data_IF_382369279001
#
_entry.id   IF_382369279001
#
_cell.length_a   1.000
_cell.length_b   1.000
_cell.length_c   1.000
_cell.angle_alpha   90.00
_cell.angle_beta   90.00
_cell.angle_gamma   90.00
#
_symmetry.space_group_name_H-M   'P 1'
#
loop_
_entity.id
_entity.type
_entity.pdbx_description
1 polymer ?
#
# COMPACT_ATOMS: atom_id res chain seq x y z
N UNK A 1 8.51 -4.39 0.72
CA UNK A 1 8.02 -5.57 -0.75
C UNK A 1 8.59 -6.36 -1.45
N UNK A 2 8.38 -7.37 -1.14
CA UNK A 2 8.74 -8.58 -1.95
C UNK A 2 9.35 -8.13 -3.64
N UNK A 3 10.63 -8.41 -4.06
CA UNK A 3 10.85 -7.65 -4.99
C UNK A 3 10.72 -9.13 -6.27
N UNK A 4 10.64 -10.10 -5.42
CA UNK A 4 10.35 -11.40 -6.72
C UNK A 4 8.66 -11.70 -7.03
N UNK A 5 8.18 -10.99 -6.58
CA UNK A 5 6.84 -11.36 -7.32
C UNK A 5 6.19 -10.24 -8.15
N UNK A 6 4.61 -10.48 -8.17
CA UNK A 6 3.81 -9.86 -9.26
C UNK A 6 3.67 -8.80 -9.17
N UNK A 7 3.79 -8.17 -7.73
CA UNK A 7 3.18 -7.02 -7.05
C UNK A 7 3.87 -5.67 -6.86
N UNK A 8 3.62 -4.91 -7.45
CA UNK A 8 4.35 -3.53 -7.80
C UNK A 8 3.59 -2.32 -7.16
N UNK A 9 4.03 -2.00 -5.99
CA UNK A 9 3.72 -0.55 -5.46
C UNK A 9 3.95 0.79 -6.83
N UNK A 10 4.89 0.98 -7.24
CA UNK A 10 5.51 1.89 -7.76
C UNK A 10 6.25 1.85 -9.23
N UNK A 11 5.17 0.45 -10.19
CA UNK A 11 5.74 0.15 -11.30
C UNK A 11 6.96 -1.21 -11.32
N UNK A 12 6.68 -2.07 -12.11
CA UNK A 12 8.01 -3.03 -12.40
C UNK A 12 8.67 -3.13 -13.49
N UNK A 13 8.45 -2.29 -14.65
CA UNK A 13 9.34 -1.93 -15.88
C UNK A 13 10.71 -1.39 -15.04
N UNK A 14 11.54 -1.27 -16.50
CA UNK A 14 12.90 -1.10 -15.94
C UNK A 14 13.04 0.49 -15.71
N UNK A 15 12.48 1.35 -16.02
CA UNK A 15 12.70 2.11 -15.73
C UNK A 15 12.05 2.84 -14.80
N UNK A 16 10.75 2.28 -14.05
CA UNK A 16 10.35 2.84 -12.73
C UNK A 16 10.96 1.87 -11.87
N UNK A 17 11.93 0.82 -11.79
CA UNK A 17 12.89 0.11 -10.95
C UNK A 17 14.26 1.38 -10.89
N UNK A 18 14.65 1.66 -12.02
CA UNK A 18 15.86 2.66 -11.65
C UNK A 18 15.55 3.58 -11.35
N UNK A 19 14.04 4.52 -11.66
CA UNK A 19 13.90 5.41 -10.54
C UNK A 19 14.08 5.59 -9.21
N UNK A 20 13.06 4.11 -8.71
CA UNK A 20 12.87 4.09 -7.53
C UNK A 20 14.17 3.68 -6.69
N UNK A 21 15.65 2.78 -7.69
CA UNK A 21 16.88 2.91 -6.61
C UNK A 21 17.83 4.21 -7.09
N UNK A 22 17.59 4.93 -7.97
CA UNK A 22 18.16 6.33 -8.13
C UNK A 22 18.06 7.18 -7.30
N UNK A 23 16.42 7.04 -7.03
CA UNK A 23 16.05 8.62 -6.53
C UNK A 23 15.31 8.39 -5.29
N UNK A 24 15.05 7.15 -4.67
CA UNK A 24 14.24 6.16 -3.70
C UNK A 24 12.78 6.37 -3.91
N UNK A 25 12.07 6.44 -2.74
CA UNK A 25 10.98 6.48 -2.65
C UNK A 25 10.17 6.53 -1.37
N UNK A 26 9.34 7.50 -1.38
CA UNK A 26 9.01 8.14 0.26
C UNK A 26 7.71 7.65 0.03
N UNK A 27 7.00 6.30 0.47
CA UNK A 27 5.78 6.21 0.73
C UNK A 27 5.26 6.85 2.47
N UNK A 28 4.03 7.15 2.59
CA UNK A 28 3.61 8.07 3.74
C UNK A 28 2.64 7.10 4.04
N UNK A 29 2.37 6.33 4.55
CA UNK A 29 0.71 6.33 5.49
C UNK A 29 0.14 7.02 6.43
N UNK A 30 -0.40 8.18 6.42
CA UNK A 30 -0.42 9.27 7.31
C UNK A 30 -1.98 8.49 8.14
N UNK A 31 -1.71 8.90 9.31
CA UNK A 31 -2.22 8.67 10.77
C UNK A 31 -4.08 9.01 10.28
N UNK A 32 -4.69 7.76 10.53
CA UNK A 32 -6.47 7.64 10.78
C UNK A 32 -7.46 8.05 11.82
N UNK A 33 -6.24 8.18 12.75
CA UNK A 33 -6.61 8.51 14.64
C UNK A 33 -7.55 9.19 14.69
N UNK A 34 -7.08 10.50 14.15
CA UNK A 34 -7.68 11.99 13.91
C UNK A 34 -8.93 12.52 12.72
N UNK A 35 -8.84 11.69 12.07
CA UNK A 35 -9.71 12.33 10.93
C UNK A 35 -10.69 11.05 11.02
N UNK A 36 -10.72 10.05 11.55
CA UNK A 36 -11.91 9.09 11.54
C UNK A 36 -12.25 8.43 13.66
N UNK A 37 -13.20 8.12 13.34
CA UNK A 37 -13.74 7.68 15.18
C UNK A 37 -13.37 6.49 15.19
N UNK A 38 -13.12 5.89 16.08
CA UNK A 38 -12.89 4.09 16.59
C UNK A 38 -13.46 3.10 15.69
N UNK A 39 -14.91 3.39 15.62
CA UNK A 39 -15.90 2.56 15.11
C UNK A 39 -15.55 2.56 13.84
N UNK A 40 -15.60 3.59 12.72
CA UNK A 40 -15.24 3.55 11.62
C UNK A 40 -13.86 2.85 10.62
N UNK A 41 -12.83 3.52 11.95
CA UNK A 41 -11.46 2.99 11.43
C UNK A 41 -11.62 1.02 11.64
N UNK A 42 -12.76 0.90 12.22
CA UNK A 42 -12.86 -0.71 12.40
C UNK A 42 -13.34 -1.63 11.47
N UNK A 43 -14.83 -0.79 11.09
CA UNK A 43 -15.46 -1.20 9.87
C UNK A 43 -14.13 -0.59 8.34
N UNK A 44 -13.55 0.09 8.19
CA UNK A 44 -12.60 0.52 7.30
C UNK A 44 -11.66 -0.69 7.26
N UNK A 45 -11.14 -1.17 8.41
CA UNK A 45 -10.31 -2.29 8.19
C UNK A 45 -10.93 -3.83 7.91
N UNK A 46 -12.07 -3.60 8.20
CA UNK A 46 -12.59 -4.98 8.01
C UNK A 46 -13.12 -4.69 6.66
N UNK A 47 -13.85 -4.15 6.13
CA UNK A 47 -13.56 -4.27 4.59
C UNK A 47 -12.69 -4.19 3.83
N UNK A 48 -10.69 -3.84 4.38
CA UNK A 48 -9.90 -3.58 3.88
C UNK A 48 -9.50 -4.98 3.72
N UNK A 49 -9.31 -5.93 5.00
CA UNK A 49 -9.12 -7.22 4.84
C UNK A 49 -10.14 -8.27 4.24
N UNK A 50 -11.32 -7.95 3.58
CA UNK A 50 -12.34 -8.61 3.44
C UNK A 50 -11.35 -8.53 1.62
N UNK A 51 -11.34 -7.15 0.57
CA UNK A 51 -11.02 -7.33 -0.28
C UNK A 51 -9.79 -7.63 -0.39
N UNK A 52 -8.83 -7.54 0.77
CA UNK A 52 -7.20 -8.29 0.09
C UNK A 52 -7.84 -9.71 0.44
N UNK A 53 -8.79 -10.59 0.93
CA UNK A 53 -9.26 -11.55 0.48
C UNK A 53 -9.39 -12.25 -0.73
N UNK A 54 -10.52 -11.62 -0.94
CA UNK A 54 -11.12 -11.50 -2.51
C UNK A 54 -9.94 -11.38 -3.86
N UNK A 55 -8.89 -10.89 -3.58
CA UNK A 55 -7.75 -10.51 -4.68
C UNK A 55 -6.28 -11.61 -4.89
N UNK A 56 -6.83 -12.58 -3.76
CA UNK A 56 -5.97 -13.70 -3.73
C UNK A 56 -5.87 -14.33 -4.82
#
# INVERSE_FOLDING_TARGET
>A
PNLADSIWLYGGDADSIYTSIHEGRQGEMPAWKDRLGPVERKILTVYVLDRGRAGQ
#
